data_IF_418764255005
#
_entry.id   IF_418764255005
#
_cell.length_a   1.000
_cell.length_b   1.000
_cell.length_c   1.000
_cell.angle_alpha   90.00
_cell.angle_beta   90.00
_cell.angle_gamma   90.00
#
_symmetry.space_group_name_H-M   'P 1'
#
loop_
_entity.id
_entity.type
_entity.pdbx_description
1 polymer ?
#
# COMPACT_ATOMS: atom_id res chain seq x y z
N UNK A 1 20.06 11.86 -19.09
CA UNK A 1 19.92 12.33 -17.71
C UNK A 1 19.43 10.81 -16.87
N UNK A 2 19.29 10.40 -16.17
CA UNK A 2 19.11 9.59 -15.25
C UNK A 2 17.97 9.57 -14.00
N UNK A 3 17.47 9.21 -13.87
CA UNK A 3 16.01 9.64 -12.69
C UNK A 3 16.56 8.37 -11.86
N UNK A 4 16.58 8.19 -10.06
CA UNK A 4 16.61 7.83 -9.34
C UNK A 4 14.91 8.12 -8.44
N UNK A 5 15.32 7.06 -7.45
CA UNK A 5 14.10 6.72 -6.42
C UNK A 5 13.37 6.17 -7.41
N UNK A 6 12.20 4.91 -7.19
CA UNK A 6 11.12 3.61 -7.05
C UNK A 6 10.35 4.79 -7.89
N UNK A 7 9.47 5.76 -6.92
CA UNK A 7 8.21 6.07 -7.45
C UNK A 7 8.35 7.29 -8.34
N UNK A 8 9.95 8.01 -8.87
CA UNK A 8 10.16 9.15 -9.20
C UNK A 8 10.22 7.92 -11.10
N UNK A 9 10.83 7.03 -11.14
CA UNK A 9 11.18 6.18 -12.40
C UNK A 9 9.53 5.85 -12.69
N UNK A 10 8.82 5.28 -11.46
CA UNK A 10 7.61 4.68 -12.01
C UNK A 10 6.18 6.06 -12.73
N UNK A 11 6.60 7.12 -11.56
CA UNK A 11 5.68 8.54 -12.47
C UNK A 11 6.15 8.21 -13.76
N UNK A 12 7.69 8.94 -13.77
CA UNK A 12 7.99 9.06 -15.24
C UNK A 12 7.48 8.38 -16.30
N UNK A 13 7.67 6.52 -16.15
CA UNK A 13 7.48 5.69 -17.18
C UNK A 13 5.71 5.47 -16.95
N UNK A 14 4.89 5.92 -16.12
CA UNK A 14 3.78 5.73 -16.37
C UNK A 14 2.84 7.09 -17.14
N UNK A 15 2.01 6.78 -17.87
CA UNK A 15 0.86 7.20 -18.93
C UNK A 15 0.21 8.59 -17.85
N UNK A 16 -0.96 9.08 -18.74
CA UNK A 16 -1.41 10.04 -18.54
C UNK A 16 -2.36 9.44 -17.28
N UNK A 17 -2.70 8.58 -17.70
CA UNK A 17 -3.68 7.69 -17.12
C UNK A 17 -3.48 6.96 -15.47
N UNK A 18 -2.11 6.70 -15.32
CA UNK A 18 -1.29 6.28 -14.00
C UNK A 18 -1.16 7.42 -13.08
N UNK A 19 -0.73 8.21 -13.48
CA UNK A 19 -0.58 9.64 -12.97
C UNK A 19 -1.57 10.37 -12.53
N UNK A 20 -2.96 10.39 -12.76
CA UNK A 20 -4.31 10.42 -12.52
C UNK A 20 -5.19 11.07 -13.47
N UNK A 21 -4.68 10.97 -15.02
CA UNK A 21 -5.48 11.49 -15.87
C UNK A 21 -5.37 13.25 -15.60
N UNK A 22 -6.34 14.06 -16.19
CA UNK A 22 -6.41 15.42 -16.29
C UNK A 22 -6.63 16.09 -15.12
N UNK A 23 -7.28 15.43 -14.33
CA UNK A 23 -8.31 15.56 -12.79
C UNK A 23 -7.20 15.96 -12.02
N UNK A 24 -7.07 17.29 -11.53
CA UNK A 24 -5.66 18.00 -10.27
C UNK A 24 -6.16 16.97 -9.04
N UNK A 25 -7.61 16.74 -8.55
CA UNK A 25 -7.64 16.14 -7.23
C UNK A 25 -7.36 14.88 -7.44
N UNK A 26 -7.73 13.89 -8.72
CA UNK A 26 -7.31 12.81 -8.32
C UNK A 26 -5.61 12.66 -8.42
N UNK A 27 -4.67 13.20 -9.41
CA UNK A 27 -3.56 13.36 -9.41
C UNK A 27 -2.48 13.96 -8.33
N UNK A 28 -3.23 14.57 -7.27
CA UNK A 28 -2.99 14.72 -5.69
C UNK A 28 -3.47 13.34 -5.08
N UNK A 29 -4.86 12.65 -5.09
CA UNK A 29 -4.96 11.64 -4.78
C UNK A 29 -3.91 10.70 -4.83
N UNK A 30 -3.10 10.20 -6.04
CA UNK A 30 -2.56 9.43 -6.58
C UNK A 30 -1.19 9.73 -5.39
N UNK A 31 -0.84 11.20 -5.19
CA UNK A 31 0.51 11.52 -4.75
C UNK A 31 0.40 10.92 -3.31
N UNK A 32 -0.77 11.29 -2.67
CA UNK A 32 -1.24 10.84 -0.95
C UNK A 32 -0.85 9.34 -0.88
N UNK A 33 -1.09 8.83 -1.82
CA UNK A 33 -1.48 7.30 -1.52
C UNK A 33 -0.16 6.46 -1.88
N UNK A 34 1.07 7.46 -2.66
CA UNK A 34 2.36 7.00 -3.08
C UNK A 34 3.04 7.37 -1.68
N UNK A 35 2.70 8.12 -1.25
CA UNK A 35 3.28 9.18 0.20
C UNK A 35 2.78 8.23 1.13
N UNK A 36 1.24 7.87 1.68
CA UNK A 36 1.26 6.59 2.46
C UNK A 36 1.74 5.52 2.46
N UNK A 37 1.99 4.75 1.19
CA UNK A 37 2.69 3.88 1.35
C UNK A 37 4.01 3.33 1.49
N UNK A 38 4.79 4.54 1.58
CA UNK A 38 5.93 5.27 1.84
C UNK A 38 6.40 4.98 3.42
N UNK A 39 5.32 6.09 4.16
CA UNK A 39 5.65 6.44 5.28
C UNK A 39 4.98 5.78 6.31
N UNK A 40 3.58 4.82 5.94
CA UNK A 40 2.70 4.19 6.32
C UNK A 40 3.22 2.70 6.38
N UNK A 41 2.31 2.31 5.24
CA UNK A 41 2.41 0.79 4.87
C UNK A 41 3.85 -0.01 5.30
N UNK A 42 4.77 0.87 4.34
CA UNK A 42 6.12 0.33 4.34
C UNK A 42 6.84 0.10 5.32
N UNK A 43 7.10 0.97 6.61
CA UNK A 43 7.63 0.81 7.57
C UNK A 43 6.35 -0.21 8.52
N UNK A 44 6.18 -0.09 8.62
CA UNK A 44 4.74 -1.23 9.27
C UNK A 44 4.92 -2.76 8.77
N UNK A 45 4.92 -2.61 7.72
CA UNK A 45 5.21 -3.80 6.88
C UNK A 45 6.54 -4.75 6.50
N UNK A 46 7.63 -3.96 7.00
CA UNK A 46 9.11 -4.25 6.80
C UNK A 46 9.20 -4.81 8.91
N UNK A 47 8.96 -3.92 9.53
CA UNK A 47 8.87 -4.09 10.89
C UNK A 47 8.35 -5.33 11.31
N UNK A 48 6.95 -5.94 10.98
CA UNK A 48 6.27 -7.03 10.97
C UNK A 48 7.57 -8.19 10.42
N UNK A 49 7.63 -8.39 9.00
CA UNK A 49 8.06 -9.19 8.31
C UNK A 49 9.45 -9.93 8.30
N UNK A 50 10.24 -8.50 8.65
CA UNK A 50 11.37 -9.13 8.26
C UNK A 50 12.37 -9.82 9.61
N UNK A 51 11.85 -9.97 10.79
CA UNK A 51 12.07 -10.35 11.57
C UNK A 51 11.82 -12.05 11.11
N UNK A 52 10.51 -12.02 10.94
CA UNK A 52 10.06 -13.60 10.58
C UNK A 52 11.24 -14.06 9.08
N UNK A 53 11.58 -13.61 8.28
CA UNK A 53 12.10 -13.90 7.33
C UNK A 53 13.81 -13.77 7.87
N UNK A 54 14.08 -13.34 9.21
CA UNK A 54 15.76 -13.53 9.13
C UNK A 54 16.53 -12.77 9.46
N UNK A 55 15.97 -11.27 8.40
CA UNK A 55 16.70 -10.49 8.00
C UNK A 55 16.49 -9.21 9.12
N UNK A 56 16.13 -9.24 9.99
CA UNK A 56 16.07 -8.45 11.10
C UNK A 56 16.03 -9.16 12.43
N UNK A 57 17.41 -8.88 13.39
CA UNK A 57 16.36 -9.27 14.84
C UNK A 57 15.20 -9.01 14.79
N UNK A 58 14.92 -10.46 16.08
CA UNK A 58 13.33 -10.30 16.76
C UNK A 58 13.48 -8.83 17.65
N UNK A 59 12.70 -8.08 17.56
CA UNK A 59 12.41 -7.39 18.65
C UNK A 59 11.26 -7.63 19.40
N UNK A 60 11.16 -7.64 20.75
CA UNK A 60 9.78 -7.67 20.86
C UNK A 60 8.95 -6.19 21.06
N UNK A 61 8.77 -5.56 19.57
CA UNK A 61 7.67 -4.49 19.43
C UNK A 61 6.17 -4.76 19.82
N UNK A 62 5.93 -4.42 20.75
CA UNK A 62 4.21 -4.91 21.09
C UNK A 62 3.18 -4.69 20.13
N UNK A 63 3.91 -3.12 19.51
CA UNK A 63 3.15 -2.16 18.98
C UNK A 63 2.83 -2.89 17.23
N UNK A 64 3.68 -3.75 16.76
CA UNK A 64 3.66 -3.82 15.41
C UNK A 64 2.60 -4.50 14.60
N UNK A 65 2.03 -5.29 15.19
CA UNK A 65 0.93 -6.00 14.92
C UNK A 65 -0.55 -4.91 15.13
N UNK A 66 -0.50 -4.00 15.90
CA UNK A 66 -1.86 -2.78 15.85
C UNK A 66 -1.42 -1.75 14.82
N UNK A 67 0.11 -1.51 14.01
CA UNK A 67 0.43 -0.42 13.44
C UNK A 67 -0.29 -0.88 11.86
N UNK A 68 -0.01 -2.68 11.65
CA UNK A 68 -0.41 -2.58 10.68
C UNK A 68 -1.52 -3.10 10.72
N UNK A 69 -2.92 -3.72 12.09
CA UNK A 69 -4.00 -3.17 12.10
C UNK A 69 -4.46 -2.02 11.64
N UNK A 70 -3.84 -0.39 12.28
CA UNK A 70 -4.18 0.54 11.54
C UNK A 70 -4.69 1.24 10.18
N UNK A 71 -3.09 0.18 9.15
CA UNK A 71 -3.41 0.39 8.03
C UNK A 71 -4.16 -0.32 7.45
N UNK A 72 -4.56 -1.51 7.71
CA UNK A 72 -5.27 -2.23 6.93
C UNK A 72 -7.11 -1.83 7.13
N UNK A 73 -7.52 -1.27 8.03
CA UNK A 73 -8.44 -0.54 8.74
C UNK A 73 -8.64 0.32 7.41
N UNK A 74 -7.64 1.66 7.43
CA UNK A 74 -7.92 2.90 7.08
C UNK A 74 -8.13 2.59 5.07
N UNK A 75 -7.39 1.42 4.74
CA UNK A 75 -7.83 1.43 3.12
C UNK A 75 -9.00 -0.07 3.23
N UNK A 76 -9.59 -0.24 4.11
CA UNK A 76 -10.45 -1.49 3.72
C UNK A 76 -11.66 -0.44 4.04
N UNK A 77 -11.66 1.01 5.19
CA UNK A 77 -12.61 1.74 4.96
C UNK A 77 -12.42 2.42 3.53
N UNK A 78 -11.32 3.07 3.01
CA UNK A 78 -11.48 4.00 1.69
C UNK A 78 -11.99 2.66 0.62
N UNK A 79 -11.88 1.46 0.52
CA UNK A 79 -12.48 1.12 -0.67
C UNK A 79 -13.48 0.52 -0.15
N UNK A 80 -14.68 0.72 0.18
CA UNK A 80 -16.08 0.13 1.04
C UNK A 80 -17.17 1.00 -0.09
N UNK A 81 -16.58 2.06 -0.46
CA UNK A 81 -17.36 3.28 -1.49
C UNK A 81 -16.59 3.45 -2.65
N UNK A 82 -15.02 2.52 -3.13
CA UNK A 82 -14.99 2.57 -4.75
C UNK A 82 -13.69 1.40 -4.83
N UNK A 83 -13.80 1.44 -6.35
CA UNK A 83 -13.62 0.21 -6.87
C UNK A 83 -11.71 0.10 -6.65
N UNK A 84 -11.14 1.29 -6.51
CA UNK A 84 -9.69 2.12 -7.01
C UNK A 84 -9.31 3.09 -5.77
N UNK A 85 -8.02 3.24 -5.42
CA UNK A 85 -7.80 4.07 -4.54
C UNK A 85 -7.65 5.64 -5.30
N UNK A 86 -7.82 5.84 -6.39
CA UNK A 86 -7.65 7.16 -6.72
C UNK A 86 -8.58 6.89 -8.19
N UNK A 87 -10.13 7.97 -8.27
CA UNK A 87 -10.43 7.70 -9.28
C UNK A 87 -11.39 5.81 -9.58
N UNK A 88 -11.68 6.03 -10.68
CA UNK A 88 -12.39 4.79 -11.19
C UNK A 88 -11.70 3.75 -11.83
N UNK A 89 -10.32 4.01 -11.91
CA UNK A 89 -9.46 2.98 -12.60
C UNK A 89 -7.93 2.95 -11.74
N UNK A 90 -7.17 2.02 -12.45
CA UNK A 90 -5.85 1.48 -11.54
C UNK A 90 -5.07 2.92 -12.37
N UNK A 91 -4.17 3.26 -10.73
CA UNK A 91 -3.55 4.29 -11.14
C UNK A 91 -2.21 3.64 -10.51
N UNK A 92 -1.25 4.83 -10.21
CA UNK A 92 0.20 4.44 -9.56
C UNK A 92 -0.39 4.70 -8.26
N UNK A 93 -1.19 4.94 -7.84
CA UNK A 93 -1.41 4.87 -6.07
C UNK A 93 -1.81 3.39 -5.45
N UNK A 94 -2.77 2.09 -6.44
CA UNK A 94 -2.87 1.20 -6.37
C UNK A 94 -1.93 0.49 -6.78
N UNK A 95 -0.89 0.60 -7.95
CA UNK A 95 0.53 -0.21 -8.12
C UNK A 95 1.54 -0.24 -6.54
N UNK A 96 1.74 1.05 -6.05
CA UNK A 96 2.51 1.29 -5.51
C UNK A 96 2.39 0.76 -3.61
N UNK A 97 0.54 1.34 -3.27
CA UNK A 97 -0.19 0.42 -2.11
C UNK A 97 -0.21 -0.98 -2.26
N UNK A 98 -0.26 -1.45 -3.14
CA UNK A 98 -0.29 -3.18 -3.90
C UNK A 98 0.53 -3.97 -3.27
N UNK A 99 2.44 -3.32 -4.22
CA UNK A 99 3.58 -3.58 -4.22
C UNK A 99 3.99 -3.83 -2.63
N UNK A 100 3.71 -2.42 -1.73
CA UNK A 100 3.55 -2.46 -0.58
C UNK A 100 3.42 -3.20 0.62
N UNK A 101 1.80 -3.82 0.12
CA UNK A 101 1.35 -4.48 0.71
C UNK A 101 1.77 -6.16 0.95
N UNK A 102 2.53 -6.35 -0.41
CA UNK A 102 2.72 -7.55 -0.82
C UNK A 102 3.35 -8.71 0.25
N UNK A 103 4.25 -8.27 0.83
CA UNK A 103 5.06 -9.10 2.14
C UNK A 103 4.00 -9.36 3.07
N UNK A 104 2.97 -8.68 3.35
CA UNK A 104 1.82 -8.47 4.54
C UNK A 104 1.57 -9.64 4.13
N UNK A 105 0.93 -9.69 2.83
CA UNK A 105 -0.59 -10.61 2.14
C UNK A 105 0.71 -12.40 2.25
N UNK A 106 1.71 -12.46 2.01
CA UNK A 106 2.33 -13.33 1.51
C UNK A 106 3.05 -13.99 3.13
N UNK A 107 3.14 -13.52 4.13
CA UNK A 107 3.85 -13.75 5.36
C UNK A 107 2.71 -13.52 6.67
N UNK A 108 1.75 -12.66 6.78
CA UNK A 108 1.65 -12.43 7.99
C UNK A 108 0.06 -12.56 8.09
N UNK A 109 -0.28 -12.37 6.73
CA UNK A 109 -2.22 -12.31 6.54
C UNK A 109 -2.74 -13.27 6.01
N UNK A 110 -2.76 -14.27 7.31
CA UNK A 110 -3.53 -15.25 6.80
C UNK A 110 -5.20 -15.04 6.47
N UNK A 111 -5.65 -16.43 6.28
CA UNK A 111 -7.29 -16.86 5.99
C UNK A 111 -7.69 -15.68 6.97
N UNK A 112 -7.40 -15.97 8.10
CA UNK A 112 -8.49 -15.83 9.29
C UNK A 112 -8.26 -14.71 9.65
N UNK A 113 -7.28 -13.52 9.81
CA UNK A 113 -6.71 -12.32 9.90
C UNK A 113 -7.13 -11.41 8.80
N UNK A 114 -7.17 -11.68 8.01
CA UNK A 114 -7.89 -10.70 6.87
C UNK A 114 -9.23 -11.11 6.41
N UNK A 115 -9.73 -11.91 6.86
CA UNK A 115 -11.48 -11.94 6.93
C UNK A 115 -12.04 -10.62 7.44
N UNK A 116 -11.78 -10.01 7.98
CA UNK A 116 -11.68 -8.73 8.22
C UNK A 116 -11.74 -7.66 7.58
N UNK A 117 -11.07 -7.90 6.28
CA UNK A 117 -10.62 -6.55 5.51
C UNK A 117 -11.53 -6.99 4.19
N UNK A 118 -12.56 -7.37 4.35
CA UNK A 118 -13.06 -7.79 2.85
C UNK A 118 -13.22 -7.17 1.48
N UNK A 119 -12.94 -5.66 2.01
CA UNK A 119 -13.50 -4.41 1.00
C UNK A 119 -11.95 -4.42 0.37
N UNK A 120 -11.01 -4.69 1.14
CA UNK A 120 -9.15 -4.15 1.23
C UNK A 120 -8.59 -5.47 0.29
N UNK A 121 -9.32 -7.24 0.66
CA UNK A 121 -9.22 -8.27 -0.02
C UNK A 121 -9.97 -8.04 -1.49
N UNK A 122 -11.30 -7.74 -1.52
CA UNK A 122 -12.07 -7.64 -3.46
C UNK A 122 -10.91 -6.89 -3.85
N UNK A 123 -10.20 -5.38 -3.27
CA UNK A 123 -8.88 -4.68 -4.23
C UNK A 123 -7.61 -5.48 -4.70
N UNK A 124 -6.78 -6.39 -3.54
CA UNK A 124 -6.07 -6.76 -3.73
C UNK A 124 -5.92 -8.31 -4.50
N UNK A 125 -6.85 -9.43 -4.21
CA UNK A 125 -7.10 -10.78 -4.51
C UNK A 125 -7.80 -10.70 -6.31
#
# INVERSE_FOLDING_TARGET
>A
KCLTESNAIAYFLGNEQLRGGKCPLVQAQVQQWISFADNEILPASCAWVFPLLGIMPQQKNANVKQDVEVVLQQLNKKLLDATYLAGERITLADIVVFCSLLHLYEHVLDSSVRSAYGNLNRWFV
#
